data_IF_603187634287
#
_entry.id   IF_603187634287
#
_cell.length_a   1.000
_cell.length_b   1.000
_cell.length_c   1.000
_cell.angle_alpha   90.00
_cell.angle_beta   90.00
_cell.angle_gamma   90.00
#
_symmetry.space_group_name_H-M   'P 1'
#
loop_
_entity.id
_entity.type
_entity.pdbx_description
1 polymer ?
#
# COMPACT_ATOMS: atom_id res chain seq x y z
N UNK A 1 -10.94 2.85 -7.72
CA UNK A 1 -11.61 1.32 -7.89
C UNK A 1 -12.58 1.01 -7.53
N UNK A 2 -13.87 0.05 -7.61
CA UNK A 2 -15.14 -0.15 -6.84
C UNK A 2 -14.62 -1.18 -5.96
N UNK A 3 -15.04 -1.56 -4.88
CA UNK A 3 -14.66 -2.34 -3.71
C UNK A 3 -14.89 -3.25 -4.15
N UNK A 4 -13.86 -4.09 -3.99
CA UNK A 4 -13.87 -5.54 -4.70
C UNK A 4 -14.38 -6.91 -4.45
N UNK A 5 -14.93 -7.29 -5.09
CA UNK A 5 -16.68 -7.83 -5.10
C UNK A 5 -16.93 -9.10 -4.13
N UNK A 6 -15.86 -9.32 -3.95
CA UNK A 6 -15.83 -10.34 -2.63
C UNK A 6 -16.38 -9.82 -1.59
N UNK A 7 -15.80 -8.39 -1.34
CA UNK A 7 -16.37 -7.56 0.43
C UNK A 7 -17.83 -7.21 -0.16
N UNK A 8 -17.69 -6.62 -1.33
CA UNK A 8 -19.33 -6.47 -1.33
C UNK A 8 -20.52 -7.56 -0.88
N UNK A 9 -20.25 -8.80 -1.75
CA UNK A 9 -20.98 -10.12 -1.45
C UNK A 9 -20.88 -10.16 0.26
N UNK A 10 -19.69 -10.45 0.79
CA UNK A 10 -19.51 -10.30 2.40
C UNK A 10 -20.65 -9.62 3.12
N UNK A 11 -20.49 -8.21 2.43
CA UNK A 11 -20.96 -7.10 3.36
C UNK A 11 -22.59 -7.49 3.35
N UNK A 12 -23.16 -8.24 2.03
CA UNK A 12 -24.43 -8.65 1.79
C UNK A 12 -24.99 -9.07 3.08
N UNK A 13 -24.35 -9.81 3.44
CA UNK A 13 -24.28 -11.24 4.51
C UNK A 13 -23.68 -10.79 5.63
N UNK A 14 -23.35 -9.82 6.03
CA UNK A 14 -22.93 -9.48 7.94
C UNK A 14 -23.39 -8.21 8.00
N UNK A 15 -23.81 -7.33 6.90
CA UNK A 15 -24.41 -5.83 6.69
C UNK A 15 -22.62 -4.78 7.23
N UNK A 16 -23.52 -4.34 8.41
CA UNK A 16 -21.65 -3.36 9.21
C UNK A 16 -21.19 -3.88 10.18
N UNK A 17 -21.29 -5.15 10.14
CA UNK A 17 -20.64 -5.88 11.38
C UNK A 17 -18.60 -5.88 11.07
N UNK A 18 -17.90 -5.38 11.85
CA UNK A 18 -16.57 -5.13 11.95
C UNK A 18 -15.69 -6.76 10.95
N UNK A 19 -15.30 -6.33 9.94
CA UNK A 19 -14.69 -6.96 9.17
C UNK A 19 -13.25 -7.19 9.01
N UNK A 20 -12.52 -8.41 9.23
CA UNK A 20 -11.34 -7.83 9.01
C UNK A 20 -10.74 -8.69 7.43
N UNK A 21 -9.99 -7.72 6.72
CA UNK A 21 -9.18 -7.83 5.39
C UNK A 21 -7.55 -8.23 5.62
N UNK A 22 -7.36 -8.22 4.83
CA UNK A 22 -5.70 -8.73 4.35
C UNK A 22 -5.24 -7.53 3.79
N UNK A 23 -4.68 -6.39 4.27
CA UNK A 23 -4.24 -5.50 3.15
C UNK A 23 -2.89 -5.68 2.95
N UNK A 24 -2.43 -5.09 1.53
CA UNK A 24 -0.74 -5.45 1.13
C UNK A 24 -0.33 -4.00 0.82
N UNK A 25 0.68 -3.42 1.39
CA UNK A 25 1.68 -2.32 0.69
C UNK A 25 2.88 -1.89 0.59
N UNK A 26 2.91 -1.83 -1.00
CA UNK A 26 4.29 -1.89 -1.51
C UNK A 26 5.31 -0.76 -1.28
N UNK A 27 6.70 -0.73 -0.46
CA UNK A 27 7.32 0.05 -0.66
C UNK A 27 8.10 0.56 -2.06
N UNK A 28 8.09 0.77 -2.77
CA UNK A 28 8.83 0.56 -4.18
C UNK A 28 10.48 1.68 -4.34
N UNK A 29 10.90 0.84 -4.62
CA UNK A 29 12.47 1.46 -4.47
C UNK A 29 12.99 1.83 -5.72
N UNK A 30 14.30 3.11 -6.26
CA UNK A 30 14.86 2.33 -7.45
C UNK A 30 15.89 3.55 -6.64
N UNK A 31 16.94 3.26 -7.44
CA UNK A 31 18.04 4.03 -6.97
C UNK A 31 18.80 4.96 -8.04
N UNK A 32 18.56 6.03 -8.14
CA UNK A 32 19.17 7.04 -8.93
C UNK A 32 20.08 7.85 -8.40
N UNK A 33 21.17 8.57 -9.16
CA UNK A 33 22.31 9.17 -9.32
C UNK A 33 22.48 10.00 -7.66
N UNK A 34 21.15 10.48 -6.87
CA UNK A 34 21.35 11.41 -6.22
C UNK A 34 20.57 10.14 -4.71
N UNK A 35 20.84 9.10 -4.78
CA UNK A 35 20.10 8.23 -4.02
C UNK A 35 18.93 7.49 -4.41
N UNK A 36 18.41 6.66 -3.06
CA UNK A 36 17.27 6.01 -3.02
C UNK A 36 16.10 6.81 -3.29
N UNK A 37 15.19 6.40 -4.42
CA UNK A 37 13.59 7.41 -4.02
C UNK A 37 12.71 6.26 -4.29
N UNK A 38 11.50 6.58 -3.46
CA UNK A 38 10.29 5.98 -3.33
C UNK A 38 9.01 6.10 -4.09
N UNK A 39 8.51 5.37 -4.35
CA UNK A 39 7.39 5.95 -5.10
C UNK A 39 5.86 5.82 -4.17
N UNK A 40 5.42 6.82 -4.37
CA UNK A 40 3.94 6.74 -3.63
C UNK A 40 2.92 7.74 -4.65
N UNK A 41 1.56 6.98 -4.08
CA UNK A 41 0.09 7.70 -4.80
C UNK A 41 -0.20 8.24 -4.06
N UNK A 42 -1.04 9.72 -5.02
CA UNK A 42 -1.68 10.69 -3.98
C UNK A 42 -3.11 9.94 -4.32
N UNK A 43 -4.03 9.73 -3.21
CA UNK A 43 -5.30 9.26 -3.38
C UNK A 43 -6.37 10.21 -3.77
N UNK A 44 -7.26 9.72 -4.25
CA UNK A 44 -7.94 10.60 -5.13
C UNK A 44 -9.07 10.80 -4.38
N UNK A 45 -9.17 10.75 -3.00
CA UNK A 45 -10.50 10.49 -2.35
C UNK A 45 -10.22 11.30 -0.83
N UNK A 46 -9.02 11.62 -0.80
CA UNK A 46 -8.48 12.55 0.55
C UNK A 46 -7.40 13.37 0.00
N UNK A 47 -6.57 13.23 -0.82
CA UNK A 47 -5.45 13.80 -1.35
C UNK A 47 -4.05 13.12 -0.42
N UNK A 48 -4.21 12.96 0.37
CA UNK A 48 -3.18 12.32 0.66
C UNK A 48 -1.89 11.75 -0.01
N UNK A 49 -0.60 11.36 0.58
CA UNK A 49 0.50 10.47 -0.22
C UNK A 49 0.30 9.49 0.83
N UNK A 50 0.21 8.08 -0.60
CA UNK A 50 0.55 6.88 0.58
C UNK A 50 1.64 5.80 -0.30
N UNK A 51 2.14 5.31 0.39
CA UNK A 51 2.56 4.08 0.13
C UNK A 51 1.55 3.66 -1.57
N UNK A 52 1.94 2.45 -2.19
CA UNK A 52 0.74 1.45 -2.95
C UNK A 52 0.41 0.57 -2.41
N UNK A 53 -0.86 0.72 -2.01
CA UNK A 53 -1.98 0.12 -1.01
C UNK A 53 -2.97 -0.58 -1.80
N UNK A 54 -3.27 -1.70 -1.16
CA UNK A 54 -4.62 -2.40 -1.71
C UNK A 54 -5.01 -3.59 -1.00
N UNK A 55 -5.62 -4.84 -1.63
CA UNK A 55 -6.32 -5.76 -0.82
C UNK A 55 -6.16 -6.98 -1.51
N UNK A 56 -5.91 -7.81 -0.56
CA UNK A 56 -5.17 -9.21 -0.88
C UNK A 56 -7.01 -9.57 -1.44
N UNK A 57 -7.08 -10.62 -3.06
CA UNK A 57 -7.69 -11.20 -3.57
C UNK A 57 -8.27 -12.83 -2.78
N UNK A 58 -9.51 -13.05 -2.55
CA UNK A 58 -9.34 -14.57 -1.79
C UNK A 58 -8.58 -15.78 -2.79
N UNK A 59 -7.86 -16.30 -2.20
CA UNK A 59 -7.17 -17.15 -2.52
C UNK A 59 -5.43 -16.31 -3.79
N UNK A 60 -5.36 -15.29 -2.94
CA UNK A 60 -4.25 -14.80 -3.88
C UNK A 60 -2.98 -14.86 -3.10
N UNK A 61 -2.15 -14.98 -3.05
CA UNK A 61 -0.72 -14.95 -1.99
C UNK A 61 -0.79 -13.01 -1.67
N UNK A 62 -0.36 -12.74 -0.39
CA UNK A 62 0.33 -11.66 -0.57
C UNK A 62 1.19 -10.69 -1.21
N UNK A 63 1.92 -11.55 -1.69
CA UNK A 63 3.20 -10.43 -2.40
C UNK A 63 2.94 -10.54 -3.94
N UNK A 64 1.88 -11.41 -4.29
CA UNK A 64 1.74 -11.62 -5.80
C UNK A 64 0.49 -9.69 -5.70
N UNK A 65 -0.80 -10.25 -4.73
CA UNK A 65 -1.63 -8.84 -4.47
C UNK A 65 -0.43 -7.60 -4.78
N UNK A 66 0.20 -7.27 -3.39
CA UNK A 66 1.18 -6.32 -3.82
C UNK A 66 1.69 -5.74 -5.30
N UNK A 67 2.20 -7.23 -5.97
CA UNK A 67 2.49 -6.63 -7.00
C UNK A 67 1.58 -6.06 -8.18
N UNK A 68 0.35 -7.06 -8.44
CA UNK A 68 -0.40 -6.49 -9.10
C UNK A 68 -1.18 -5.42 -8.89
N UNK A 69 -1.47 -5.01 -7.23
CA UNK A 69 -1.65 -3.32 -7.22
C UNK A 69 -0.40 -2.41 -7.35
N UNK A 70 0.46 -2.57 -7.56
CA UNK A 70 1.46 -1.85 -8.01
C UNK A 70 1.21 -1.56 -9.28
N UNK A 71 1.13 -2.46 -10.49
CA UNK A 71 0.88 -2.86 -11.77
C UNK A 71 -0.75 -1.71 -11.94
N UNK A 72 -1.68 -2.30 -11.44
CA UNK A 72 -3.25 -1.85 -11.54
C UNK A 72 -2.65 -0.14 -11.15
N UNK A 73 -2.20 0.30 -10.18
CA UNK A 73 -2.64 1.85 -9.30
C UNK A 73 -1.51 2.39 -10.34
N UNK A 74 -0.58 1.84 -10.74
CA UNK A 74 0.89 2.69 -11.24
C UNK A 74 1.16 2.50 -12.53
N UNK A 75 0.71 1.39 -13.16
CA UNK A 75 1.67 0.67 -14.63
C UNK A 75 2.87 -0.06 -13.92
N UNK A 76 3.43 0.60 -13.32
CA UNK A 76 5.02 0.00 -12.74
C UNK A 76 4.83 -1.73 -12.15
N UNK A 77 5.54 -2.55 -13.31
CA UNK A 77 6.03 -3.98 -12.64
C UNK A 77 7.15 -4.00 -11.84
N UNK A 78 7.14 -4.26 -10.80
CA UNK A 78 7.68 -4.62 -9.65
C UNK A 78 8.02 -5.96 -9.33
N UNK A 79 9.36 -6.18 -8.64
CA UNK A 79 9.84 -7.81 -8.30
C UNK A 79 9.98 -7.28 -6.40
N UNK A 80 8.94 -8.18 -5.90
CA UNK A 80 8.75 -8.19 -4.03
C UNK A 80 9.87 -8.81 -3.77
N UNK A 81 11.02 -8.01 -2.83
CA UNK A 81 12.07 -8.54 -1.98
C UNK A 81 11.87 -9.57 -1.36
N UNK A 82 10.63 -8.48 -0.20
CA UNK A 82 10.46 -9.19 0.76
C UNK A 82 9.40 -8.68 2.04
N UNK A 83 9.10 -9.31 2.74
CA UNK A 83 8.18 -8.93 3.77
C UNK A 83 8.69 -7.98 4.68
N UNK A 84 8.55 -6.63 5.03
CA UNK A 84 9.38 -5.79 6.09
C UNK A 84 8.46 -5.70 7.50
N UNK A 85 7.24 -5.85 7.04
CA UNK A 85 6.66 -5.39 8.08
C UNK A 85 4.81 -6.67 8.34
N UNK A 86 4.39 -6.47 9.60
CA UNK A 86 3.21 -6.53 9.54
C UNK A 86 2.34 -5.68 10.60
N UNK A 87 1.17 -5.33 10.01
CA UNK A 87 0.89 -4.34 10.88
C UNK A 87 -0.86 -4.26 10.79
N UNK A 88 -1.59 -3.36 11.97
CA UNK A 88 -3.38 -3.49 11.55
C UNK A 88 -3.24 -1.90 11.21
N UNK A 89 -3.78 -1.80 10.29
CA UNK A 89 -4.99 -0.17 10.81
C UNK A 89 -6.58 -0.42 10.68
N UNK A 90 -6.95 0.58 11.11
CA UNK A 90 -8.43 0.53 11.79
C UNK A 90 -8.38 0.33 13.59
N UNK A 91 -9.96 0.41 13.53
CA UNK A 91 -10.80 0.12 13.19
C UNK A 91 -11.62 1.55 11.87
N UNK A 92 -11.87 1.33 10.60
CA UNK A 92 -11.89 2.35 9.92
C UNK A 92 -13.21 2.24 9.93
N UNK A 93 -14.00 3.33 9.98
CA UNK A 93 -15.78 3.50 9.82
C UNK A 93 -16.00 4.54 8.65
N UNK A 94 -16.80 4.04 7.55
CA UNK A 94 -16.75 4.66 6.47
C UNK A 94 -18.32 4.89 6.13
N UNK A 95 -18.56 6.34 5.36
CA UNK A 95 -19.82 7.20 5.39
C UNK A 95 -21.11 6.11 5.32
N UNK A 96 -20.93 4.66 4.54
CA UNK A 96 -21.91 4.16 4.51
C UNK A 96 -22.38 2.58 5.38
N UNK A 97 -21.79 3.37 6.60
CA UNK A 97 -21.60 2.54 7.98
C UNK A 97 -20.27 1.18 8.21
N UNK A 98 -20.00 0.59 7.11
CA UNK A 98 -19.17 -0.32 7.31
C UNK A 98 -18.11 0.32 8.29
N UNK A 99 -17.41 -1.42 8.58
CA UNK A 99 -16.15 -1.64 9.50
C UNK A 99 -15.51 -1.88 9.43
N UNK A 100 -14.47 -1.56 8.82
CA UNK A 100 -13.14 -2.15 8.16
C UNK A 100 -11.85 -2.26 9.19
N UNK A 101 -10.80 -3.57 9.52
CA UNK A 101 -9.78 -3.58 10.33
C UNK A 101 -8.82 -4.06 8.77
N UNK A 102 -7.65 -3.76 8.82
CA UNK A 102 -6.67 -4.13 7.64
C UNK A 102 -5.59 -4.82 8.33
N UNK A 103 -5.22 -6.46 8.05
CA UNK A 103 -3.37 -6.90 8.59
C UNK A 103 -3.22 -6.63 7.60
N UNK A 104 -2.04 -5.70 7.64
CA UNK A 104 -1.35 -5.04 6.22
C UNK A 104 -0.20 -5.77 6.65
N UNK A 105 0.36 -6.11 4.91
CA UNK A 105 1.36 -7.05 5.04
C UNK A 105 2.18 -5.52 4.21
N UNK A 106 3.38 -5.04 4.81
CA UNK A 106 4.43 -4.58 4.04
C UNK A 106 5.73 -5.25 3.59
N UNK A 107 5.93 -5.12 1.64
CA UNK A 107 6.62 -5.38 0.87
C UNK A 107 7.49 -4.05 0.87
N UNK A 108 8.59 -4.68 0.42
CA UNK A 108 9.64 -3.84 0.22
C UNK A 108 10.13 -4.52 -1.45
N UNK A 109 10.22 -3.71 -2.44
CA UNK A 109 10.32 -4.03 -3.08
C UNK A 109 10.85 -2.78 -4.53
N UNK A 110 11.40 -3.82 -5.03
CA UNK A 110 12.08 -2.51 -6.72
C UNK A 110 11.56 -2.79 -7.77
N UNK A 111 11.58 -1.53 -8.88
CA UNK A 111 11.69 -2.07 -10.65
C UNK A 111 11.88 -3.54 -10.89
N UNK A 112 11.03 -4.28 -11.51
CA UNK A 112 11.16 -5.57 -11.90
C UNK A 112 12.57 -5.63 -13.14
N UNK A 113 13.46 -6.37 -13.47
CA UNK A 113 14.30 -6.09 -14.20
C UNK A 113 13.92 -5.81 -16.04
N UNK A 114 14.40 -5.00 -16.21
CA UNK A 114 13.95 -4.91 -17.69
C UNK A 114 12.69 -4.16 -17.76
N UNK A 115 12.04 -3.65 -16.97
CA UNK A 115 11.04 -2.94 -16.57
C UNK A 115 11.59 -1.28 -16.46
N UNK A 116 10.55 -0.55 -17.15
CA UNK A 116 10.29 0.94 -17.34
C UNK A 116 10.24 1.04 -15.48
N UNK A 117 11.00 2.72 -15.26
CA UNK A 117 10.48 3.19 -14.05
C UNK A 117 9.64 4.38 -14.30
N UNK A 118 8.80 4.42 -15.40
CA UNK A 118 7.99 5.19 -15.47
C UNK A 118 6.67 4.76 -14.91
N UNK A 119 6.31 5.82 -13.89
CA UNK A 119 5.05 5.51 -13.56
C UNK A 119 3.72 6.43 -13.88
N UNK A 120 2.37 6.53 -13.55
CA UNK A 120 1.59 6.94 -13.80
C UNK A 120 0.42 6.80 -13.62
N UNK A 121 -1.12 7.34 -12.75
CA UNK A 121 -2.30 6.77 -12.92
C UNK A 121 -2.58 5.38 -13.34
N UNK A 122 -2.63 4.64 -12.75
CA UNK A 122 -3.63 3.17 -13.97
C UNK A 122 -5.17 3.23 -13.77
N UNK A 123 -5.89 3.10 -12.53
CA UNK A 123 -7.15 2.81 -12.39
C UNK A 123 -7.74 4.07 -11.47
N UNK A 124 -7.17 4.85 -11.35
CA UNK A 124 -8.27 6.32 -10.93
C UNK A 124 -7.87 6.33 -9.27
N UNK A 125 -7.57 5.17 -8.77
CA UNK A 125 -7.37 5.14 -7.42
C UNK A 125 -6.34 6.18 -6.40
N UNK A 126 -5.57 6.94 -7.68
CA UNK A 126 -4.58 7.89 -7.07
C UNK A 126 -5.16 9.31 -8.25
N UNK A 127 -4.95 10.10 -7.75
CA UNK A 127 -4.85 11.46 -8.63
C UNK A 127 -3.63 11.59 -9.39
N UNK A 128 -2.81 11.59 -8.64
CA UNK A 128 -1.26 11.30 -8.84
C UNK A 128 -0.22 10.39 -8.35
N UNK A 129 0.62 9.99 -9.20
CA UNK A 129 1.49 8.88 -8.35
C UNK A 129 2.98 9.79 -9.11
N UNK A 130 4.27 9.65 -8.12
CA UNK A 130 5.64 10.08 -8.08
C UNK A 130 6.79 9.59 -7.19
N UNK A 131 7.68 9.82 -7.39
CA UNK A 131 9.14 9.49 -7.14
C UNK A 131 9.52 10.45 -6.16
N UNK A 132 10.15 10.22 -4.79
CA UNK A 132 10.16 11.24 -3.66
C UNK A 132 11.70 10.71 -3.17
N UNK A 133 12.28 11.99 -2.96
CA UNK A 133 13.63 11.34 -2.00
C UNK A 133 12.83 10.76 -0.64
N UNK A 134 13.30 9.90 0.05
CA UNK A 134 13.15 9.82 1.75
C UNK A 134 13.46 11.08 2.45
N UNK A 135 14.34 11.95 1.90
CA UNK A 135 14.06 12.97 3.08
C UNK A 135 13.71 14.42 2.77
N UNK A 136 12.76 13.83 1.01
CA UNK A 136 11.90 15.09 1.13
C UNK A 136 10.75 14.71 0.13
N UNK A 137 9.81 13.92 1.39
CA UNK A 137 8.41 13.40 1.12
C UNK A 137 7.54 14.14 1.24
N UNK A 138 6.60 14.27 0.70
CA UNK A 138 5.59 15.11 0.30
C UNK A 138 4.77 15.75 1.79
N UNK A 139 4.75 16.89 2.14
CA UNK A 139 3.92 17.31 3.32
C UNK A 139 2.63 16.62 4.12
N UNK A 140 1.51 16.02 3.30
CA UNK A 140 0.34 15.26 3.04
C UNK A 140 0.47 13.95 2.93
N UNK A 141 1.98 13.47 3.65
CA UNK A 141 2.17 12.12 3.49
C UNK A 141 1.70 11.47 5.15
N UNK A 142 1.10 10.22 5.09
CA UNK A 142 0.33 9.55 6.01
C UNK A 142 1.75 9.03 7.29
N UNK A 143 1.61 9.11 8.61
CA UNK A 143 2.25 8.69 9.64
C UNK A 143 2.77 7.33 9.22
N UNK A 144 1.81 6.38 8.95
CA UNK A 144 1.61 5.05 8.99
C UNK A 144 2.75 4.78 8.00
N UNK A 145 2.59 5.42 5.92
CA UNK A 145 3.48 5.99 5.31
C UNK A 145 4.55 6.21 5.36
N UNK A 146 4.96 6.65 6.28
CA UNK A 146 6.38 7.46 6.42
C UNK A 146 6.78 5.87 7.63
N UNK A 147 6.46 5.18 8.25
CA UNK A 147 6.89 4.55 9.25
C UNK A 147 7.25 3.16 8.18
N UNK A 148 6.28 2.80 7.50
CA UNK A 148 6.76 1.82 6.41
C UNK A 148 7.13 1.91 5.25
N UNK A 149 7.78 3.14 4.74
CA UNK A 149 9.09 3.94 4.30
C UNK A 149 10.15 3.42 5.09
N UNK A 150 10.02 4.28 6.00
CA UNK A 150 11.47 3.98 6.94
C UNK A 150 11.78 2.44 7.47
N UNK A 151 10.84 1.54 7.58
CA UNK A 151 11.01 -0.07 8.21
C UNK A 151 11.62 -0.38 6.69
N UNK A 152 11.03 -0.35 4.99
CA UNK A 152 11.59 -0.52 4.10
C UNK A 152 13.21 -0.15 3.70
N UNK A 153 13.43 0.90 4.04
CA UNK A 153 14.84 1.07 3.89
C UNK A 153 15.60 0.91 5.00
N UNK A 154 15.58 0.68 6.10
CA UNK A 154 16.01 0.05 6.70
C UNK A 154 17.09 -1.22 6.76
N UNK A 155 15.87 -1.96 6.01
CA UNK A 155 16.67 -3.50 5.55
C UNK A 155 16.89 -4.53 6.36
N UNK A 156 16.30 -4.28 7.74
CA UNK A 156 16.88 -5.48 8.52
C UNK A 156 15.85 -6.98 8.12
N UNK A 157 16.92 -7.66 8.49
CA UNK A 157 16.68 -9.03 8.13
C UNK A 157 15.17 -9.49 8.65
N UNK A 158 14.88 -9.04 10.06
CA UNK A 158 13.88 -8.96 10.87
C UNK A 158 12.54 -8.60 10.48
N UNK A 159 11.46 -9.32 10.41
CA UNK A 159 9.77 -8.68 10.16
C UNK A 159 9.76 -7.98 11.17
N UNK A 160 9.11 -6.97 11.42
CA UNK A 160 8.85 -5.85 12.10
C UNK A 160 7.28 -6.14 12.61
N UNK A 161 7.02 -6.57 13.79
CA UNK A 161 5.82 -6.46 14.28
C UNK A 161 4.94 -5.09 15.19
N UNK A 162 3.94 -4.84 13.81
CA UNK A 162 3.76 -3.37 14.09
C UNK A 162 3.04 -2.90 15.08
N UNK A 163 1.90 -4.13 15.57
CA UNK A 163 0.83 -4.00 16.25
C UNK A 163 -0.31 -3.10 15.52
N UNK A 164 -1.22 -2.60 16.00
CA UNK A 164 -2.36 -1.50 15.35
C UNK A 164 -1.38 -0.31 15.72
N UNK A 165 -1.85 0.16 14.60
CA UNK A 165 -1.07 1.92 14.16
C UNK A 165 -2.23 2.49 15.31
N UNK A 166 -1.53 3.25 16.08
CA UNK A 166 -2.30 4.68 16.85
C UNK A 166 -2.90 5.42 15.67
N UNK A 167 -4.15 5.70 15.85
CA UNK A 167 -4.12 6.74 15.11
C UNK A 167 -4.28 8.08 15.93
N UNK A 168 -2.85 8.32 14.63
CA UNK A 168 -2.14 10.12 15.14
C UNK A 168 -3.34 11.17 14.06
#
# INVERSE_FOLDING_TARGET
MTTPEFIVNLRRRIGHEPLWLLGCSTVVLRETHTGPQVLLGRRADNGNWTTIDGIVEPLEPPEKAAARECLEETGLRVRIDRLVMVGVTGPIRYPNGDVCSFVDHVFRAHCAPGSTDEAGTGDGENSAVGWFEPTALPEAITPVSRRRIETALADAPDVVLAGRYEQV
#
